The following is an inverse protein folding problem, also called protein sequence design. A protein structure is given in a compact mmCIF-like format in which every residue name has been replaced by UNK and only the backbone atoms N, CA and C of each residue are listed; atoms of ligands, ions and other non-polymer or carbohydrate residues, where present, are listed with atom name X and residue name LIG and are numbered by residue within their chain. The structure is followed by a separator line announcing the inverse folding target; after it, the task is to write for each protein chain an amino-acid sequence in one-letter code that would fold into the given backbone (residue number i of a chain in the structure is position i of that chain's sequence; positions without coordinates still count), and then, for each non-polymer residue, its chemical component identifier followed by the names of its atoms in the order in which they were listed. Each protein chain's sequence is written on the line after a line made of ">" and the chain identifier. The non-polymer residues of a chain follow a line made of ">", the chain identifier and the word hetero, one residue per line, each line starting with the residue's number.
data_IF_717899142128
#
_entry.id   IF_717899142128
#
_cell.length_a   1.000
_cell.length_b   1.000
_cell.length_c   1.000
_cell.angle_alpha   90.00
_cell.angle_beta   90.00
_cell.angle_gamma   90.00
#
_symmetry.space_group_name_H-M   'P 1'
#
loop_
_entity.id
_entity.type
_entity.pdbx_description
1 polymer ?
#
# COMPACT_ATOMS: atom_id res chain seq x y z
N UNK A 1 -47.50 -8.28 -21.40
CA UNK A 1 -47.96 -9.04 -20.62
C UNK A 1 -47.00 -9.66 -19.50
N UNK A 2 -47.78 -9.82 -18.29
CA UNK A 2 -47.29 -9.76 -16.62
C UNK A 2 -46.51 -9.35 -16.50
N UNK A 3 -46.42 -8.14 -15.53
CA UNK A 3 -47.09 -8.50 -14.22
C UNK A 3 -46.70 -8.68 -12.83
N UNK A 4 -45.72 -7.39 -12.21
CA UNK A 4 -45.72 -7.40 -11.21
C UNK A 4 -46.13 -8.19 -9.66
N UNK A 5 -45.90 -8.94 -8.78
CA UNK A 5 -46.28 -9.14 -7.77
C UNK A 5 -45.53 -9.29 -6.47
N UNK A 6 -45.26 -7.78 -5.85
CA UNK A 6 -45.22 -7.74 -4.47
C UNK A 6 -45.79 -8.58 -3.85
N UNK A 7 -45.39 -9.08 -2.28
CA UNK A 7 -45.72 -9.62 -0.64
C UNK A 7 -45.29 -8.62 -0.08
N UNK A 8 -46.83 -8.14 0.54
CA UNK A 8 -46.95 -7.53 2.06
C UNK A 8 -47.10 -8.98 2.46
N UNK A 9 -46.56 -9.12 3.60
CA UNK A 9 -46.81 -10.14 4.92
C UNK A 9 -46.77 -9.01 6.26
N UNK A 10 -48.13 -9.18 6.19
CA UNK A 10 -49.05 -8.34 7.32
C UNK A 10 -49.25 -9.44 8.42
N UNK A 11 -48.81 -9.94 9.78
CA UNK A 11 -49.30 -10.06 11.08
C UNK A 11 -50.19 -10.15 11.87
N UNK A 12 -51.46 -10.36 11.40
CA UNK A 12 -52.72 -10.00 12.48
C UNK A 12 -52.75 -10.40 13.54
N UNK A 13 -52.85 -9.34 14.21
CA UNK A 13 -53.36 -9.72 15.81
C UNK A 13 -54.79 -10.45 16.02
N UNK A 14 -54.30 -12.12 16.55
CA UNK A 14 -55.48 -12.89 17.27
C UNK A 14 -55.79 -12.63 18.29
N UNK A 15 -57.10 -12.01 18.63
CA UNK A 15 -57.99 -11.69 20.11
C UNK A 15 -58.63 -13.01 20.54
N UNK A 16 -58.13 -13.57 21.57
CA UNK A 16 -58.71 -14.96 22.38
C UNK A 16 -58.72 -14.10 24.04
N UNK A 17 -59.97 -14.56 24.15
CA UNK A 17 -60.93 -14.11 25.60
C UNK A 17 -60.74 -15.14 26.74
N UNK A 18 -61.29 -14.88 27.70
CA UNK A 18 -61.81 -15.24 29.19
C UNK A 18 -61.01 -15.69 29.74
N UNK A 19 -60.62 -15.62 31.18
CA UNK A 19 -61.68 -15.11 32.26
C UNK A 19 -61.00 -14.94 32.87
N UNK A 20 -60.65 -13.48 33.70
CA UNK A 20 -61.08 -13.54 35.24
C UNK A 20 -61.31 -12.13 36.05
N UNK A 21 -61.91 -12.27 37.02
CA UNK A 21 -62.62 -11.08 37.99
C UNK A 21 -63.12 -9.90 37.94
N UNK A 22 -63.74 -9.10 37.80
CA UNK A 22 -63.71 -7.35 38.05
C UNK A 22 -62.72 -7.37 39.53
N UNK A 23 -61.53 -6.81 39.64
CA UNK A 23 -61.20 -6.02 40.48
C UNK A 23 -61.73 -5.34 40.92
N UNK A 24 -61.60 -4.96 42.63
CA UNK A 24 -62.48 -3.77 42.91
C UNK A 24 -62.45 -2.40 42.73
N UNK A 25 -62.58 -1.44 41.96
CA UNK A 25 -62.04 -0.14 42.12
C UNK A 25 -61.71 0.35 43.11
N UNK A 26 -60.24 0.92 42.93
CA UNK A 26 -59.15 1.37 43.80
C UNK A 26 -59.67 2.09 44.65
N UNK A 27 -59.67 2.32 46.01
CA UNK A 27 -59.90 3.26 46.82
C UNK A 27 -59.41 4.30 46.63
N UNK A 28 -59.85 5.62 47.00
CA UNK A 28 -59.31 7.09 47.05
C UNK A 28 -57.95 7.52 47.31
N UNK A 29 -57.63 6.38 48.70
CA UNK A 29 -55.93 6.83 48.73
C UNK A 29 -54.78 5.95 47.57
N UNK A 30 -55.67 4.99 47.16
CA UNK A 30 -54.94 4.02 46.50
C UNK A 30 -54.41 4.46 45.66
N UNK A 31 -55.77 5.57 44.84
CA UNK A 31 -55.13 6.35 43.33
C UNK A 31 -54.39 7.10 43.76
N UNK A 32 -54.42 8.10 45.41
CA UNK A 32 -53.75 9.13 45.58
C UNK A 32 -51.94 8.98 45.79
N UNK A 33 -51.82 7.50 46.06
CA UNK A 33 -50.55 6.63 46.25
C UNK A 33 -50.10 6.47 44.95
N UNK A 34 -50.55 5.94 44.02
CA UNK A 34 -50.68 6.21 42.43
C UNK A 34 -49.80 7.18 41.88
N UNK A 35 -50.88 8.31 41.69
CA UNK A 35 -50.05 9.52 41.52
C UNK A 35 -48.93 9.87 41.99
N UNK A 36 -48.74 9.79 43.26
CA UNK A 36 -47.68 10.70 44.17
C UNK A 36 -46.72 9.56 43.46
N UNK A 37 -46.45 8.24 43.37
CA UNK A 37 -45.54 7.51 42.61
C UNK A 37 -44.92 7.58 41.33
N UNK A 38 -45.98 8.26 40.50
CA UNK A 38 -46.38 8.38 39.13
C UNK A 38 -45.39 9.78 39.04
N UNK A 39 -46.11 10.87 40.23
CA UNK A 39 -44.86 11.90 40.01
C UNK A 39 -43.57 12.28 40.13
N UNK A 40 -43.11 11.49 41.68
CA UNK A 40 -42.00 11.03 41.69
C UNK A 40 -40.97 10.63 40.91
N UNK A 41 -41.55 9.12 39.81
CA UNK A 41 -40.82 8.61 39.11
C UNK A 41 -40.46 9.61 37.77
N UNK A 42 -41.34 10.10 37.24
CA UNK A 42 -41.45 11.37 36.25
C UNK A 42 -40.23 12.40 36.97
N UNK A 43 -40.60 12.58 38.45
CA UNK A 43 -39.55 13.91 38.94
C UNK A 43 -37.99 13.09 38.94
N UNK A 44 -38.00 11.81 39.25
CA UNK A 44 -36.47 11.06 38.94
C UNK A 44 -35.74 11.10 37.32
N UNK A 45 -36.71 10.92 36.36
CA UNK A 45 -36.23 10.36 34.95
C UNK A 45 -36.02 11.87 34.45
N UNK A 46 -36.77 12.99 34.81
CA UNK A 46 -36.42 14.36 34.64
C UNK A 46 -35.13 15.03 34.97
N UNK A 47 -34.80 14.67 36.38
CA UNK A 47 -33.59 14.98 37.05
C UNK A 47 -32.23 14.04 35.92
N UNK A 48 -32.57 12.95 35.21
CA UNK A 48 -31.48 12.42 35.17
C UNK A 48 -31.36 12.99 33.83
N UNK A 49 -32.04 13.10 32.94
CA UNK A 49 -32.01 13.95 31.92
C UNK A 49 -31.54 15.36 32.07
N UNK A 50 -31.76 16.13 32.79
CA UNK A 50 -30.89 17.33 33.27
C UNK A 50 -29.56 17.20 33.90
N UNK A 51 -29.40 16.05 34.12
CA UNK A 51 -27.81 15.69 34.13
C UNK A 51 -27.19 15.48 32.95
N UNK A 52 -27.81 15.25 31.48
CA UNK A 52 -27.41 14.54 30.68
C UNK A 52 -27.29 16.14 29.73
N UNK A 53 -28.20 17.27 30.01
CA UNK A 53 -28.05 17.89 29.25
C UNK A 53 -27.06 19.11 29.62
N UNK A 54 -26.21 19.09 30.74
CA UNK A 54 -25.86 19.86 31.41
C UNK A 54 -24.05 19.70 30.96
N UNK A 55 -23.87 18.91 29.98
CA UNK A 55 -22.52 18.78 29.57
C UNK A 55 -22.37 19.47 28.76
N UNK A 56 -22.03 20.62 28.08
CA UNK A 56 -21.52 21.47 26.90
C UNK A 56 -20.20 20.82 26.63
N UNK A 57 -20.31 20.36 25.53
CA UNK A 57 -19.42 19.49 24.74
C UNK A 57 -18.43 21.15 24.75
N UNK A 58 -16.90 20.51 25.61
CA UNK A 58 -16.16 21.21 25.29
C UNK A 58 -15.35 21.30 24.35
N UNK A 59 -15.40 22.82 23.79
CA UNK A 59 -14.91 23.04 22.21
C UNK A 59 -13.98 22.06 21.77
N UNK A 60 -13.96 20.97 20.61
CA UNK A 60 -12.72 20.15 20.09
C UNK A 60 -11.97 21.25 20.13
N UNK A 61 -10.49 21.33 20.27
CA UNK A 61 -9.66 22.16 19.84
C UNK A 61 -9.76 22.03 18.45
N UNK A 62 -9.94 22.50 17.39
CA UNK A 62 -9.68 21.99 16.33
C UNK A 62 -7.92 21.79 16.12
N UNK A 63 -7.52 21.22 15.67
CA UNK A 63 -6.22 21.10 15.46
C UNK A 63 -5.38 22.16 14.74
N UNK A 64 -4.46 22.70 15.62
CA UNK A 64 -3.75 23.75 15.30
C UNK A 64 -2.83 23.46 14.28
N UNK A 65 -3.89 24.01 13.10
CA UNK A 65 -2.59 23.77 11.90
C UNK A 65 -1.81 24.71 12.00
N UNK A 66 -0.09 24.33 11.80
CA UNK A 66 0.79 24.89 12.32
C UNK A 66 1.16 26.44 11.33
N UNK A 67 0.79 25.50 9.55
CA UNK A 67 1.51 26.43 8.81
C UNK A 67 0.13 26.08 7.67
N UNK A 68 -0.07 27.59 6.68
CA UNK A 68 -1.10 26.95 5.48
C UNK A 68 0.02 25.77 4.42
N UNK A 69 -1.07 25.55 3.93
CA UNK A 69 -0.45 24.90 2.29
C UNK A 69 0.72 25.47 1.87
N UNK A 70 0.20 26.40 1.49
CA UNK A 70 1.22 27.50 0.40
C UNK A 70 2.50 27.47 1.30
N UNK A 71 2.42 28.05 2.27
CA UNK A 71 3.74 28.36 3.40
C UNK A 71 4.67 26.87 3.36
N UNK A 72 3.80 25.87 3.27
CA UNK A 72 4.42 24.32 3.28
C UNK A 72 4.76 24.33 2.13
N UNK A 73 4.17 24.62 0.79
CA UNK A 73 5.12 24.65 -0.61
C UNK A 73 6.20 25.04 -0.65
N UNK A 74 6.13 26.57 -0.02
CA UNK A 74 7.47 27.75 0.18
C UNK A 74 8.46 27.13 0.62
N UNK A 75 8.13 26.23 2.14
CA UNK A 75 9.27 25.58 2.73
C UNK A 75 10.28 24.43 1.77
N UNK A 76 9.11 23.82 1.02
CA UNK A 76 9.56 22.50 0.29
C UNK A 76 10.64 23.18 -0.70
N UNK A 77 9.63 23.92 -1.63
CA UNK A 77 10.36 24.59 -2.58
C UNK A 77 11.90 25.38 -2.35
N UNK A 78 12.49 25.78 -1.21
CA UNK A 78 13.18 25.97 -0.87
C UNK A 78 14.09 25.57 -0.59
N UNK A 79 14.05 24.42 -0.29
CA UNK A 79 14.68 23.11 0.03
C UNK A 79 15.25 22.46 -1.46
N UNK A 80 14.38 22.39 -1.94
CA UNK A 80 14.35 21.83 -3.39
C UNK A 80 14.88 22.40 -4.19
N UNK A 81 15.16 23.47 -4.82
CA UNK A 81 16.00 24.76 -5.22
C UNK A 81 17.55 24.29 -5.00
N UNK A 82 18.28 23.62 -4.13
CA UNK A 82 19.32 23.03 -3.96
C UNK A 82 19.61 22.02 -5.00
N UNK A 83 18.06 20.95 -5.26
CA UNK A 83 18.61 19.84 -5.70
C UNK A 83 19.44 19.39 -6.74
N UNK A 84 20.14 18.63 -6.97
CA UNK A 84 20.83 18.09 -7.62
C UNK A 84 20.91 16.91 -7.95
N UNK A 85 20.73 16.47 -9.50
CA UNK A 85 20.69 14.85 -9.56
C UNK A 85 21.93 13.63 -8.58
N UNK A 86 21.24 12.78 -8.03
CA UNK A 86 22.23 11.88 -7.36
C UNK A 86 21.85 10.31 -7.54
N UNK A 87 22.72 9.70 -7.56
CA UNK A 87 22.78 8.12 -7.20
C UNK A 87 21.45 7.79 -5.64
N UNK A 88 20.55 7.14 -5.95
CA UNK A 88 20.02 7.03 -4.16
C UNK A 88 19.73 5.45 -3.77
N UNK A 89 20.09 4.71 -2.99
CA UNK A 89 20.00 3.63 -2.86
C UNK A 89 19.87 3.14 -1.82
N UNK A 90 18.58 2.38 -1.77
CA UNK A 90 18.11 1.75 -0.17
C UNK A 90 19.02 0.23 -0.18
N UNK A 91 18.86 0.87 1.53
CA UNK A 91 19.73 -0.24 2.31
C UNK A 91 18.91 -0.48 3.17
N UNK A 92 19.53 -1.57 4.42
CA UNK A 92 18.29 -2.09 5.19
C UNK A 92 17.72 -1.33 6.14
N UNK A 93 18.54 -0.51 6.92
CA UNK A 93 18.72 0.71 8.00
C UNK A 93 18.40 2.34 7.60
N UNK A 94 17.67 2.21 6.39
CA UNK A 94 17.79 3.43 6.14
C UNK A 94 17.91 3.94 4.35
N UNK A 95 18.38 4.68 3.73
CA UNK A 95 19.37 4.86 2.51
C UNK A 95 20.65 5.79 2.24
N UNK A 96 21.30 5.48 1.34
CA UNK A 96 22.47 5.89 0.85
C UNK A 96 21.93 6.79 -0.32
N UNK A 97 22.49 8.16 -0.06
CA UNK A 97 22.38 9.73 -1.30
C UNK A 97 24.00 9.80 -1.30
N UNK A 98 24.01 9.50 -2.95
CA UNK A 98 25.81 10.30 -3.47
C UNK A 98 26.73 9.06 -2.74
N UNK A 99 26.46 7.83 -2.06
CA UNK A 99 26.86 7.15 -1.80
C UNK A 99 27.59 7.63 0.08
N UNK A 100 26.42 8.10 0.55
CA UNK A 100 26.77 8.40 1.91
C UNK A 100 25.77 7.81 2.67
N UNK A 101 25.63 6.99 4.12
CA UNK A 101 24.29 6.75 4.44
C UNK A 101 23.90 8.34 4.64
N UNK A 102 22.20 8.34 4.67
CA UNK A 102 21.55 9.43 5.70
C UNK A 102 20.77 8.89 6.84
N UNK A 103 20.81 9.23 7.77
CA UNK A 103 19.98 8.65 8.96
C UNK A 103 19.34 10.01 9.06
N UNK A 104 18.09 10.06 10.04
CA UNK A 104 17.64 10.95 10.69
C UNK A 104 17.60 10.88 12.05
N UNK A 105 18.24 11.78 13.31
CA UNK A 105 18.43 11.61 14.53
C UNK A 105 17.06 11.50 15.25
N UNK A 106 15.93 11.76 14.81
CA UNK A 106 14.55 11.63 15.57
C UNK A 106 14.23 10.30 15.38
N UNK A 107 14.46 9.44 14.23
CA UNK A 107 14.38 8.22 14.57
C UNK A 107 14.36 6.90 12.85
N UNK A 108 14.05 5.93 13.31
CA UNK A 108 14.03 4.90 12.84
C UNK A 108 13.90 5.51 11.00
N UNK A 109 14.02 5.73 9.78
CA UNK A 109 13.84 5.37 8.46
C UNK A 109 13.19 3.86 8.12
N UNK A 110 12.17 3.94 7.30
CA UNK A 110 11.31 3.00 7.30
C UNK A 110 11.04 2.26 5.81
N UNK A 111 10.69 3.45 5.19
CA UNK A 111 10.67 3.56 3.99
C UNK A 111 11.02 5.04 3.34
N UNK A 112 11.13 4.82 2.07
CA UNK A 112 11.33 6.18 0.97
C UNK A 112 11.08 6.31 -0.33
N UNK A 113 10.66 7.24 -1.42
CA UNK A 113 10.54 6.84 -2.30
C UNK A 113 10.93 8.32 -3.01
N UNK A 114 11.93 8.30 -4.00
CA UNK A 114 12.68 9.55 -4.62
C UNK A 114 12.63 9.23 -6.02
N UNK A 115 12.95 10.61 -6.67
CA UNK A 115 13.36 10.62 -8.01
C UNK A 115 14.93 11.35 -7.92
N UNK A 116 15.44 10.29 -8.43
CA UNK A 116 17.25 10.56 -8.57
C UNK A 116 17.37 11.54 -9.77
N UNK A 117 16.75 11.96 -10.25
CA UNK A 117 17.21 13.29 -11.40
C UNK A 117 16.90 14.36 -11.16
N UNK A 118 15.74 14.88 -9.91
CA UNK A 118 15.48 15.94 -8.95
C UNK A 118 16.61 16.36 -7.86
N UNK A 119 16.86 15.13 -7.46
CA UNK A 119 17.33 14.87 -5.90
C UNK A 119 15.97 14.74 -4.68
N UNK A 120 14.78 14.95 -5.38
CA UNK A 120 13.55 14.49 -4.52
C UNK A 120 13.38 13.36 -3.40
N UNK A 121 13.61 13.71 -2.35
CA UNK A 121 13.28 12.48 -1.56
C UNK A 121 12.36 12.60 -0.52
N UNK A 122 10.71 11.17 -0.31
CA UNK A 122 10.23 11.75 0.73
C UNK A 122 10.36 10.24 1.26
N UNK A 123 10.73 10.60 2.87
CA UNK A 123 10.92 9.25 3.78
C UNK A 123 9.79 9.01 4.95
N UNK A 124 9.76 7.82 5.20
CA UNK A 124 9.15 7.49 6.22
C UNK A 124 9.84 7.41 7.81
N UNK A 125 10.09 8.12 8.45
CA UNK A 125 9.73 8.22 9.98
C UNK A 125 9.42 7.35 11.20
N UNK A 126 9.81 6.51 11.45
CA UNK A 126 9.10 5.69 12.57
C UNK A 126 9.20 6.38 13.93
N UNK A 127 7.99 7.35 13.80
CA UNK A 127 8.19 8.48 15.09
C UNK A 127 7.22 7.59 16.49
N UNK A 128 6.57 6.61 16.11
CA UNK A 128 6.00 5.82 17.33
C UNK A 128 5.59 4.51 16.85
N UNK A 129 5.02 3.55 17.60
CA UNK A 129 4.24 2.53 17.38
C UNK A 129 3.59 2.30 16.25
N UNK A 130 2.75 3.10 16.28
CA UNK A 130 1.68 2.95 15.18
C UNK A 130 1.81 4.15 14.42
N UNK A 131 2.95 5.21 14.42
CA UNK A 131 2.97 6.38 13.88
C UNK A 131 4.19 6.20 12.96
N UNK A 132 4.10 7.03 12.16
CA UNK A 132 5.41 7.52 10.90
C UNK A 132 5.28 8.90 10.35
N UNK A 133 6.26 9.48 10.37
CA UNK A 133 6.48 11.04 9.90
C UNK A 133 7.18 10.69 8.64
N UNK A 134 5.97 11.64 7.63
CA UNK A 134 6.38 11.89 6.19
C UNK A 134 7.49 13.40 6.12
N UNK A 135 8.91 12.95 5.50
CA UNK A 135 9.98 14.09 5.98
C UNK A 135 9.88 14.09 4.39
N UNK A 136 9.92 15.60 3.89
CA UNK A 136 10.71 15.87 2.29
C UNK A 136 12.36 15.92 2.58
N UNK A 137 12.69 15.55 1.61
CA UNK A 137 14.63 16.18 1.51
C UNK A 137 15.33 16.19 0.51
N UNK A 138 15.59 17.13 -0.03
CA UNK A 138 16.64 17.49 -1.33
C UNK A 138 17.87 16.65 -0.78
N UNK A 139 18.99 16.34 -1.93
CA UNK A 139 19.63 15.04 -2.08
C UNK A 139 20.94 16.22 -1.95
N UNK A 140 20.44 17.81 -2.18
CA UNK A 140 21.54 18.75 -2.51
C UNK A 140 21.51 19.64 -1.00
N UNK A 141 22.55 19.62 -0.40
CA UNK A 141 22.70 20.67 0.76
C UNK A 141 22.35 20.11 2.29
N UNK A 142 23.07 20.76 3.27
CA UNK A 142 22.76 20.31 4.20
C UNK A 142 20.97 21.11 4.93
N UNK A 143 20.24 20.81 4.20
CA UNK A 143 19.22 21.68 4.39
C UNK A 143 18.21 20.47 5.16
N UNK A 144 17.89 20.92 6.63
CA UNK A 144 16.84 20.32 7.32
C UNK A 144 15.86 19.38 6.26
N UNK A 145 15.29 18.48 6.42
CA UNK A 145 14.33 17.72 5.96
C UNK A 145 12.84 18.59 6.56
N UNK A 146 11.65 18.99 5.65
CA UNK A 146 11.02 19.24 5.94
C UNK A 146 9.28 18.20 6.01
N UNK A 147 8.88 18.35 7.17
CA UNK A 147 7.81 17.24 7.55
C UNK A 147 6.47 17.60 6.95
N UNK A 148 6.57 16.76 5.84
CA UNK A 148 4.81 16.75 5.62
C UNK A 148 3.68 16.76 6.18
N UNK A 149 4.23 16.04 7.51
CA UNK A 149 2.84 15.20 7.84
C UNK A 149 3.01 13.71 8.91
N UNK A 150 1.88 12.86 9.68
CA UNK A 150 2.30 12.00 10.12
C UNK A 150 0.95 11.18 9.98
N UNK A 151 1.06 9.74 9.37
CA UNK A 151 0.17 8.60 9.76
C UNK A 151 0.04 8.18 10.96
N UNK A 152 -1.23 8.29 10.95
CA UNK A 152 -1.50 6.91 12.52
C UNK A 152 -2.27 5.74 11.85
N UNK A 153 -1.64 4.78 12.77
CA UNK A 153 -2.71 3.09 12.25
C UNK A 153 -3.44 2.93 13.51
N UNK A 154 -4.95 2.89 13.17
CA UNK A 154 -5.53 2.23 14.31
C UNK A 154 -5.76 0.89 13.63
N UNK A 155 -7.24 0.07 14.27
CA UNK A 155 -7.91 -0.70 13.86
C UNK A 155 -8.71 -0.65 12.59
N UNK A 156 -9.08 0.64 12.42
CA UNK A 156 -10.00 0.49 11.40
C UNK A 156 -9.72 1.40 10.25
N UNK A 157 -7.57 1.90 10.28
CA UNK A 157 -7.08 2.25 9.50
C UNK A 157 -5.67 2.49 9.24
N UNK A 158 -5.70 3.45 8.48
CA UNK A 158 -4.12 4.46 8.73
C UNK A 158 -5.61 5.88 8.51
N UNK A 159 -4.73 7.14 9.42
CA UNK A 159 -5.00 8.26 9.04
C UNK A 159 -3.82 9.33 8.85
N UNK A 160 -3.61 9.61 7.66
CA UNK A 160 -2.71 10.96 7.90
C UNK A 160 -2.93 12.58 7.77
N UNK A 161 -2.10 12.95 8.73
CA UNK A 161 -2.46 14.76 9.01
C UNK A 161 -1.15 15.63 8.86
N UNK A 162 -1.43 16.27 7.58
CA UNK A 162 -0.37 17.15 7.40
C UNK A 162 -0.44 18.14 8.21
N UNK A 163 1.13 18.47 8.24
CA UNK A 163 1.17 19.92 9.15
C UNK A 163 0.13 20.58 9.20
N UNK A 164 -0.35 21.11 7.76
CA UNK A 164 -1.42 22.22 7.24
C UNK A 164 -2.92 21.75 8.35
N UNK A 165 -2.70 20.62 9.12
CA UNK A 165 -4.06 19.86 9.32
C UNK A 165 -5.01 19.20 8.32
N UNK A 166 -4.25 18.80 7.60
CA UNK A 166 -5.43 18.67 6.28
C UNK A 166 -5.44 16.95 6.37
N UNK A 167 -6.68 16.33 6.30
CA UNK A 167 -6.74 14.98 6.72
C UNK A 167 -7.38 14.05 5.78
N UNK A 168 -6.33 13.06 5.60
CA UNK A 168 -7.05 11.92 4.40
C UNK A 168 -6.24 10.49 5.20
N UNK A 169 -7.82 9.72 5.01
CA UNK A 169 -8.25 8.09 5.43
C UNK A 169 -8.04 7.61 4.82
N UNK A 170 -7.38 6.25 4.75
CA UNK A 170 -7.21 5.14 3.85
C UNK A 170 -6.85 3.94 5.13
N UNK A 171 -6.67 2.66 4.08
CA UNK A 171 -5.58 1.43 4.83
C UNK A 171 -3.94 1.51 4.57
N UNK A 172 -3.30 2.34 3.95
CA UNK A 172 -2.11 2.43 3.60
C UNK A 172 -1.71 3.93 3.35
N UNK A 173 -0.28 3.96 3.98
CA UNK A 173 -0.18 5.43 3.64
C UNK A 173 1.35 5.09 2.94
N UNK A 174 1.40 5.91 1.36
CA UNK A 174 2.64 5.33 0.63
C UNK A 174 3.74 6.73 0.35
N UNK A 175 4.34 6.85 0.69
CA UNK A 175 5.56 8.04 0.20
C UNK A 175 5.84 8.41 -1.65
N UNK A 176 5.87 9.19 -2.03
CA UNK A 176 6.14 10.21 -3.29
C UNK A 176 6.88 10.74 -2.93
N UNK A 177 8.24 10.92 -4.24
CA UNK A 177 9.24 11.92 -4.37
C UNK A 177 8.50 13.23 -3.85
N UNK A 178 7.77 13.76 -4.33
CA UNK A 178 6.91 14.76 -4.04
C UNK A 178 5.67 14.73 -2.80
N UNK A 179 5.82 14.11 -1.84
CA UNK A 179 3.96 13.80 -0.86
C UNK A 179 3.84 12.49 -0.79
N UNK A 180 2.30 12.11 -0.53
CA UNK A 180 1.70 10.71 -0.09
C UNK A 180 0.45 10.12 -0.74
N UNK A 181 0.49 9.23 -1.11
CA UNK A 181 -0.54 8.64 -1.39
C UNK A 181 -1.49 7.61 0.00
N UNK A 182 -2.48 7.98 0.08
CA UNK A 182 -3.20 7.44 0.76
C UNK A 182 -4.68 6.68 0.02
N UNK A 183 -3.93 5.28 0.29
CA UNK A 183 -4.77 4.32 -0.25
C UNK A 183 -5.40 3.61 0.30
N UNK A 184 -7.24 3.35 -0.41
CA UNK A 184 -8.12 2.43 -0.15
C UNK A 184 -7.93 1.51 -1.10
N UNK A 185 -9.11 -0.06 -1.09
CA UNK A 185 -9.82 -0.64 -1.47
C UNK A 185 -9.60 -0.52 -3.07
N UNK A 186 -10.67 0.49 -3.56
CA UNK A 186 -10.92 0.88 -5.05
C UNK A 186 -10.08 2.86 -5.19
N UNK A 187 -9.32 3.07 -4.66
CA UNK A 187 -9.15 4.13 -4.71
C UNK A 187 -8.07 4.84 -4.12
N UNK A 188 -7.26 6.13 -4.62
CA UNK A 188 -5.71 6.62 -4.03
C UNK A 188 -6.23 7.86 -4.22
N UNK A 189 -5.74 8.54 -2.87
CA UNK A 189 -5.55 9.98 -2.70
C UNK A 189 -3.95 10.33 -2.68
N UNK A 190 -3.86 11.25 -3.49
CA UNK A 190 -2.55 11.77 -3.60
C UNK A 190 -2.05 13.60 -3.19
N UNK A 191 -1.89 13.51 -1.75
CA UNK A 191 -0.86 14.63 -1.80
C UNK A 191 -0.07 14.64 -1.85
N UNK A 192 -0.21 15.96 -2.33
CA UNK A 192 1.22 17.37 -2.84
C UNK A 192 1.46 18.46 -1.94
N UNK A 193 1.81 18.79 -1.13
CA UNK A 193 1.99 20.38 -0.86
C UNK A 193 1.60 21.38 -1.50
N UNK A 194 0.83 22.59 -1.46
CA UNK A 194 0.12 23.40 -1.80
C UNK A 194 -0.66 23.23 -2.97
N UNK A 195 -0.59 22.23 -3.48
CA UNK A 195 -2.00 21.34 -4.58
C UNK A 195 -2.83 20.82 -3.74
N UNK A 196 -4.22 21.24 -5.02
CA UNK A 196 -5.21 20.09 -5.01
C UNK A 196 -5.01 18.41 -4.29
N UNK A 197 -5.44 18.02 -3.40
CA UNK A 197 -5.27 16.22 -3.36
C UNK A 197 -6.34 15.45 -4.73
N UNK A 198 -5.57 14.91 -5.82
CA UNK A 198 -5.73 14.02 -6.95
C UNK A 198 -6.14 12.85 -6.24
N UNK A 199 -7.50 12.53 -7.16
CA UNK A 199 -7.41 11.13 -6.85
C UNK A 199 -7.81 10.02 -8.20
N UNK A 200 -7.15 8.71 -7.75
CA UNK A 200 -7.07 8.08 -9.15
C UNK A 200 -7.86 6.60 -8.81
N UNK A 201 -8.63 5.91 -9.41
CA UNK A 201 -9.38 4.99 -8.81
C UNK A 201 -8.20 3.69 -9.75
N UNK A 202 -8.81 2.86 -8.67
CA UNK A 202 -8.03 1.31 -8.83
C UNK A 202 -9.41 0.76 -10.08
N UNK A 203 -9.00 -0.42 -10.62
CA UNK A 203 -9.86 -1.90 -11.51
C UNK A 203 -10.61 -2.30 -10.16
N UNK A 204 -11.81 -2.67 -11.04
CA UNK A 204 -12.44 -3.87 -9.26
C UNK A 204 -11.87 -4.57 -8.84
N UNK A 205 -10.87 -5.68 -10.01
CA UNK A 205 -10.19 -6.69 -9.86
C UNK A 205 -9.01 -6.30 -9.26
N UNK A 206 -8.16 -5.19 -8.64
CA UNK A 206 -7.50 -5.07 -8.25
C UNK A 206 -7.24 -4.19 -7.15
N UNK A 207 -6.00 -3.82 -6.37
CA UNK A 207 -5.96 -2.86 -4.96
C UNK A 207 -4.52 -2.11 -4.82
N UNK A 208 -3.97 -1.49 -4.26
CA UNK A 208 -3.29 -1.00 -4.47
C UNK A 208 -1.97 -1.94 -4.04
N UNK A 209 -0.69 -2.08 -4.53
CA UNK A 209 0.28 -2.91 -3.69
C UNK A 209 0.53 -2.48 -2.83
N UNK A 210 0.74 -3.00 -1.84
CA UNK A 210 0.83 -2.63 -0.29
C UNK A 210 2.37 -1.96 -0.08
N UNK A 211 3.23 -2.25 -0.91
CA UNK A 211 4.85 -1.56 -0.98
C UNK A 211 4.99 -0.56 -2.51
N UNK A 212 5.90 0.03 -2.82
CA UNK A 212 5.77 1.00 -3.71
C UNK A 212 7.65 0.85 -3.55
N UNK A 213 7.87 0.38 -4.79
CA UNK A 213 9.33 0.21 -4.78
C UNK A 213 9.88 1.56 -5.93
N UNK A 214 8.87 1.67 -6.83
CA UNK A 214 9.64 2.94 -7.85
C UNK A 214 8.23 4.17 -7.54
N UNK A 215 8.88 5.34 -7.91
CA UNK A 215 8.25 6.82 -7.57
C UNK A 215 7.08 7.09 -8.10
N UNK A 216 5.85 6.74 -8.12
CA UNK A 216 4.62 7.40 -8.64
C UNK A 216 4.86 9.28 -8.84
N UNK A 217 5.35 9.97 -7.65
CA UNK A 217 5.04 11.37 -7.95
C UNK A 217 5.87 11.93 -9.31
N UNK A 218 7.26 11.56 -9.58
CA UNK A 218 7.70 11.58 -10.83
C UNK A 218 7.53 10.55 -11.59
N UNK A 219 6.75 8.99 -12.00
CA UNK A 219 6.65 8.82 -13.20
C UNK A 219 4.87 8.63 -13.69
N UNK A 220 4.04 9.01 -12.33
CA UNK A 220 2.50 8.96 -12.32
C UNK A 220 2.34 7.43 -12.53
N UNK A 221 3.26 6.35 -12.25
CA UNK A 221 2.79 4.88 -12.20
C UNK A 221 2.61 4.54 -11.14
N UNK A 222 1.60 3.82 -10.76
CA UNK A 222 0.98 3.12 -9.41
C UNK A 222 1.30 1.61 -9.74
N UNK A 223 1.70 0.73 -8.92
CA UNK A 223 1.67 -1.00 -8.68
C UNK A 223 0.82 -1.17 -8.10
N UNK A 224 -0.12 -1.99 -9.00
CA UNK A 224 -1.65 -2.52 -8.09
C UNK A 224 -1.66 -4.27 -8.18
N UNK A 225 -1.89 -4.47 -7.96
CA UNK A 225 -1.70 -6.46 -7.07
C UNK A 225 -3.33 -6.41 -7.69
N UNK A 226 -3.14 -7.87 -8.32
CA UNK A 226 -4.81 -8.30 -8.46
C UNK A 226 -5.21 -8.91 -6.95
N UNK A 227 -6.36 -8.64 -7.02
CA UNK A 227 -7.73 -9.18 -5.67
C UNK A 227 -7.18 -11.03 -5.62
N UNK A 228 -7.10 -11.18 -4.76
CA UNK A 228 -6.88 -12.83 -4.44
C UNK A 228 -8.53 -13.36 -4.68
N UNK A 229 -8.74 -13.94 -5.44
CA UNK A 229 -10.19 -14.97 -5.98
C UNK A 229 -10.33 -15.51 -4.93
N UNK A 230 -11.59 -15.33 -3.67
CA UNK A 230 -12.26 -16.19 -2.93
C UNK A 230 -11.80 -18.06 -3.28
N UNK A 231 -11.07 -18.39 -2.45
CA UNK A 231 -10.92 -20.12 -3.41
C UNK A 231 -12.34 -21.11 -2.43
N UNK A 232 -13.25 -20.93 -3.11
CA UNK A 232 -14.51 -21.43 -2.75
C UNK A 232 -14.01 -23.20 -2.84
N UNK A 233 -13.96 -23.62 -1.25
CA UNK A 233 -14.02 -25.32 -1.09
C UNK A 233 -12.92 -26.38 -1.07
N UNK A 234 -13.08 -27.24 -1.06
CA UNK A 234 -12.19 -28.49 -0.73
C UNK A 234 -11.24 -28.45 -1.58
N UNK A 235 -11.86 -28.10 -2.82
CA UNK A 235 -10.78 -28.56 -4.22
C UNK A 235 -9.62 -27.88 -4.68
N UNK A 236 -9.33 -26.65 -3.25
CA UNK A 236 -8.16 -25.90 -3.08
C UNK A 236 -6.88 -27.01 -2.37
N UNK A 237 -6.79 -28.19 -2.13
CA UNK A 237 -5.65 -28.84 -1.69
C UNK A 237 -4.58 -29.45 -2.94
N UNK A 238 -5.50 -29.82 -4.19
CA UNK A 238 -5.06 -30.28 -5.38
C UNK A 238 -4.13 -29.26 -6.11
N UNK A 239 -4.58 -28.11 -5.95
CA UNK A 239 -3.88 -26.72 -6.21
C UNK A 239 -1.95 -26.90 -5.81
N UNK A 240 -2.15 -27.61 -4.57
CA UNK A 240 -1.28 -27.25 -3.83
C UNK A 240 0.07 -28.27 -4.38
N UNK A 241 -0.50 -29.21 -5.10
CA UNK A 241 0.51 -30.46 -5.70
C UNK A 241 0.74 -30.29 -7.24
N UNK A 242 -0.32 -29.18 -8.07
CA UNK A 242 -0.10 -28.70 -9.31
C UNK A 242 1.01 -27.91 -9.32
N UNK A 243 1.57 -27.15 -8.45
CA UNK A 243 2.79 -25.90 -8.56
C UNK A 243 4.35 -26.44 -8.81
N UNK A 244 4.64 -28.03 -8.78
CA UNK A 244 5.22 -28.62 -9.08
C UNK A 244 5.51 -29.00 -10.49
N UNK A 245 4.52 -29.07 -11.57
CA UNK A 245 4.14 -29.72 -13.03
C UNK A 245 4.05 -28.85 -13.46
N UNK A 246 4.05 -27.78 -13.93
CA UNK A 246 3.86 -26.59 -15.09
C UNK A 246 5.19 -26.50 -16.07
N UNK A 247 5.48 -27.97 -16.24
CA UNK A 247 6.25 -27.61 -18.16
C UNK A 247 5.12 -27.33 -18.91
N UNK A 248 5.88 -26.08 -19.37
CA UNK A 248 5.76 -25.68 -20.55
C UNK A 248 4.73 -25.10 -21.70
N UNK A 249 4.17 -23.64 -21.43
CA UNK A 249 3.54 -23.04 -22.21
C UNK A 249 2.45 -22.30 -21.62
N UNK A 250 2.55 -20.98 -21.57
CA UNK A 250 1.67 -19.87 -21.21
C UNK A 250 0.38 -19.79 -21.00
N UNK A 251 0.59 -19.07 -19.65
CA UNK A 251 -0.22 -17.97 -18.91
C UNK A 251 0.60 -17.17 -18.52
N UNK A 252 0.41 -15.83 -19.12
CA UNK A 252 1.33 -14.85 -18.04
C UNK A 252 0.48 -14.78 -16.07
N UNK A 253 1.36 -14.52 -15.33
CA UNK A 253 0.95 -14.83 -14.36
C UNK A 253 0.58 -12.69 -14.60
N UNK A 254 -0.45 -13.00 -14.36
CA UNK A 254 -1.10 -11.05 -14.31
C UNK A 254 -1.69 -10.42 -12.94
N UNK A 255 -0.67 -11.21 -11.91
CA UNK A 255 -0.83 -10.68 -10.72
C UNK A 255 -0.59 -9.44 -10.37
N UNK A 256 0.09 -8.61 -11.08
CA UNK A 256 0.72 -6.87 -11.22
C UNK A 256 1.20 -6.02 -12.42
N UNK A 257 0.30 -5.25 -12.22
CA UNK A 257 0.55 -4.30 -13.30
C UNK A 257 0.73 -2.71 -12.38
N UNK A 258 1.49 -1.78 -13.57
CA UNK A 258 1.44 -0.50 -13.17
C UNK A 258 0.33 0.46 -14.01
N UNK A 259 -0.28 1.29 -13.21
CA UNK A 259 -1.19 1.83 -13.70
C UNK A 259 -1.03 3.36 -13.81
N UNK A 260 -1.23 4.29 -14.96
CA UNK A 260 -0.83 5.59 -14.90
C UNK A 260 -1.86 6.38 -14.60
N UNK A 261 -1.50 7.25 -13.64
CA UNK A 261 -2.59 8.02 -13.16
C UNK A 261 -3.36 9.25 -14.01
N UNK A 262 -2.59 9.41 -14.79
CA UNK A 262 -3.23 10.59 -15.25
C UNK A 262 -3.80 10.24 -16.73
N UNK A 263 -3.55 8.88 -17.63
CA UNK A 263 -4.08 8.18 -18.46
C UNK A 263 -4.94 6.70 -18.42
N UNK A 264 -4.87 6.35 -17.62
CA UNK A 264 -5.45 5.11 -16.94
C UNK A 264 -4.96 4.04 -17.26
N UNK A 265 -3.84 3.84 -18.42
CA UNK A 265 -3.53 3.19 -19.21
C UNK A 265 -2.47 2.25 -17.83
N UNK A 266 -2.84 0.66 -18.21
CA UNK A 266 -2.00 -0.13 -17.69
C UNK A 266 -0.92 -1.40 -18.49
N UNK A 267 0.42 -0.96 -17.55
CA UNK A 267 1.19 -1.95 -18.24
C UNK A 267 1.17 -3.19 -17.12
N UNK A 268 0.83 -4.36 -18.22
CA UNK A 268 0.52 -5.89 -17.38
C UNK A 268 2.49 -6.16 -16.79
N UNK A 269 2.30 -7.17 -15.75
CA UNK A 269 3.73 -7.72 -15.57
C UNK A 269 3.45 -9.09 -15.42
N UNK A 270 4.17 -9.89 -15.63
CA UNK A 270 4.24 -11.38 -15.87
C UNK A 270 4.85 -11.99 -14.42
N UNK A 271 4.22 -11.32 -13.53
CA UNK A 271 4.38 -11.86 -11.90
C UNK A 271 3.25 -12.13 -11.12
N UNK A 272 3.47 -13.47 -10.63
CA UNK A 272 2.30 -14.18 -10.22
C UNK A 272 2.23 -13.53 -8.50
N UNK A 273 0.94 -13.48 -7.77
CA UNK A 273 1.04 -13.18 -6.45
C UNK A 273 1.58 -14.24 -5.22
N UNK A 274 1.68 -15.16 -5.68
CA UNK A 274 1.61 -16.68 -4.66
C UNK A 274 3.19 -16.98 -4.29
N UNK A 275 4.16 -15.79 -4.59
CA UNK A 275 5.76 -15.75 -3.96
C UNK A 275 5.86 -15.06 -3.63
N UNK A 276 5.39 -13.97 -2.72
CA UNK A 276 5.07 -13.11 -1.40
C UNK A 276 5.24 -13.36 -0.25
N UNK A 277 5.07 -14.84 0.13
CA UNK A 277 4.83 -14.89 1.27
C UNK A 277 5.93 -16.00 1.63
N UNK A 278 6.27 -15.62 3.31
CA UNK A 278 7.46 -16.82 3.53
C UNK A 278 7.15 -17.55 4.94
N UNK A 279 7.16 -18.96 4.43
CA UNK A 279 6.05 -19.59 5.77
C UNK A 279 7.35 -20.60 6.28
N UNK A 280 7.12 -20.28 7.73
CA UNK A 280 7.50 -20.65 9.22
C UNK A 280 7.33 -22.16 9.36
N UNK A 281 7.45 -23.43 9.47
CA UNK A 281 7.54 -24.19 10.40
C UNK A 281 7.17 -23.97 12.04
N UNK A 282 6.21 -24.79 12.57
CA UNK A 282 6.34 -25.01 14.44
C UNK A 282 6.50 -26.46 14.25
N UNK A 283 7.12 -26.69 15.59
CA UNK A 283 7.55 -28.06 16.26
C UNK A 283 7.97 -28.54 15.27
N UNK A 284 9.20 -28.62 14.27
CA UNK A 284 10.00 -29.16 13.73
C UNK A 284 10.76 -30.11 14.39
N UNK A 285 10.09 -31.66 14.24
CA UNK A 285 11.56 -32.80 14.70
C UNK A 285 11.92 -33.25 13.24
N UNK A 286 13.07 -33.82 13.38
CA UNK A 286 14.27 -34.05 12.56
C UNK A 286 13.66 -35.69 12.14
N UNK A 287 13.18 -35.68 11.25
CA UNK A 287 12.82 -37.01 10.23
C UNK A 287 14.14 -37.67 9.96
N UNK A 288 15.07 -36.56 9.39
CA UNK A 288 16.07 -37.65 8.59
C UNK A 288 17.27 -36.62 8.55
N UNK A 289 18.53 -36.87 7.90
CA UNK A 289 19.43 -35.55 7.40
C UNK A 289 19.56 -34.73 6.89
N UNK A 290 18.38 -34.43 6.31
CA UNK A 290 18.36 -33.71 4.56
C UNK A 290 16.19 -32.97 5.18
N UNK A 291 15.69 -33.79 6.26
CA UNK A 291 14.10 -33.47 6.17
C UNK A 291 13.97 -33.31 7.40
N UNK A 292 13.39 -31.87 7.38
CA UNK A 292 12.58 -31.48 9.34
C UNK A 292 11.19 -32.04 8.93
N UNK A 293 10.20 -32.67 9.67
CA UNK A 293 8.99 -32.92 9.92
C UNK A 293 8.35 -31.82 10.70
N UNK A 294 7.70 -30.77 10.27
CA UNK A 294 6.83 -29.47 11.01
C UNK A 294 5.77 -29.95 11.13
N UNK A 295 4.51 -29.77 12.52
CA UNK A 295 3.41 -29.94 13.17
C UNK A 295 2.79 -28.76 12.11
N UNK A 296 3.13 -27.60 12.13
CA UNK A 296 2.35 -26.49 11.28
C UNK A 296 3.74 -26.00 10.30
N UNK A 297 2.85 -24.92 9.66
CA UNK A 297 3.39 -23.46 8.89
C UNK A 297 2.55 -22.63 8.86
N UNK A 298 3.04 -21.41 9.21
CA UNK A 298 2.81 -20.18 8.95
C UNK A 298 3.21 -19.61 7.98
N UNK A 299 2.03 -18.78 7.04
CA UNK A 299 2.92 -18.19 5.78
C UNK A 299 2.07 -16.52 6.44
N UNK A 300 3.33 -15.53 5.74
CA UNK A 300 2.78 -14.18 6.09
C UNK A 300 3.69 -13.47 4.82
N UNK A 301 3.25 -12.48 4.20
CA UNK A 301 4.02 -11.54 3.41
C UNK A 301 4.95 -11.01 3.95
N UNK A 302 6.50 -11.16 3.50
CA UNK A 302 7.36 -10.08 4.03
C UNK A 302 8.71 -10.18 3.02
N UNK A 303 9.38 -9.11 2.81
CA UNK A 303 10.16 -8.73 2.01
C UNK A 303 11.57 -9.55 2.33
N UNK A 304 12.07 -10.09 3.68
CA UNK A 304 12.69 -10.32 4.17
C UNK A 304 12.33 -11.46 4.74
N UNK A 305 13.11 -12.89 4.45
CA UNK A 305 12.97 -14.17 5.24
C UNK A 305 13.90 -14.26 6.82
N UNK A 306 13.31 -14.75 7.71
CA UNK A 306 13.58 -14.81 8.61
C UNK A 306 14.92 -14.85 9.48
N UNK A 307 16.64 -15.18 8.32
CA UNK A 307 17.80 -15.31 8.15
C UNK A 307 18.33 -13.85 7.59
N UNK A 308 17.46 -12.80 7.34
CA UNK A 308 17.37 -11.24 6.85
C UNK A 308 17.91 -11.56 5.48
N UNK A 309 17.70 -12.50 4.39
CA UNK A 309 17.99 -12.46 3.15
C UNK A 309 16.78 -11.91 2.50
N UNK A 310 16.26 -11.32 1.49
CA UNK A 310 15.60 -10.70 0.64
C UNK A 310 14.25 -11.88 0.21
N UNK A 311 13.34 -11.71 0.50
CA UNK A 311 12.18 -12.63 -0.12
C UNK A 311 12.39 -12.37 -1.64
N UNK A 312 13.24 -13.03 -2.51
CA UNK A 312 13.16 -12.42 -3.81
C UNK A 312 12.29 -13.18 -4.79
N UNK A 313 11.40 -13.89 -4.32
CA UNK A 313 9.76 -14.14 -4.56
C UNK A 313 8.53 -13.19 -4.79
N UNK A 314 8.83 -12.01 -3.39
CA UNK A 314 7.93 -11.06 -3.49
C UNK A 314 8.42 -9.81 -4.89
N UNK A 315 7.25 -9.52 -5.10
CA UNK A 315 7.12 -8.25 -6.18
C UNK A 315 7.91 -7.33 -6.10
N UNK A 316 8.16 -6.58 -4.50
CA UNK A 316 8.85 -5.61 -4.56
C UNK A 316 10.32 -5.56 -5.29
N UNK A 317 10.98 -6.95 -4.89
CA UNK A 317 12.14 -6.97 -5.41
C UNK A 317 12.36 -7.99 -7.02
N UNK A 318 11.35 -7.59 -7.54
CA UNK A 318 11.18 -8.17 -8.79
C UNK A 318 10.72 -6.64 -9.78
N UNK A 319 10.35 -6.08 -9.29
CA UNK A 319 10.09 -4.65 -10.20
C UNK A 319 10.38 -3.43 -9.66
N UNK A 320 11.36 -2.88 -10.24
CA UNK A 320 11.93 -1.00 -10.47
C UNK A 320 11.01 -0.27 -11.58
N UNK A 321 10.60 0.86 -11.25
CA UNK A 321 10.24 1.94 -12.21
C UNK A 321 10.70 3.19 -11.56
N UNK A 322 11.74 4.09 -12.39
CA UNK A 322 11.68 5.11 -12.09
C UNK A 322 11.83 6.21 -13.69
N UNK A 323 11.48 7.61 -13.16
CA UNK A 323 11.59 8.50 -14.11
C UNK A 323 13.07 8.67 -14.99
N UNK A 324 13.38 8.62 -16.31
CA UNK A 324 14.31 8.99 -16.49
C UNK A 324 14.50 10.18 -17.96
N UNK A 325 15.38 10.77 -17.93
CA UNK A 325 15.43 11.48 -19.43
C UNK A 325 14.64 11.36 -20.80
N UNK A 326 14.32 10.22 -21.08
CA UNK A 326 13.72 9.74 -22.20
C UNK A 326 11.97 9.61 -21.63
N UNK A 327 11.90 9.57 -20.49
CA UNK A 327 10.31 9.19 -19.61
C UNK A 327 10.44 8.09 -18.52
N UNK A 328 9.15 7.62 -18.38
CA UNK A 328 9.38 6.40 -17.10
C UNK A 328 9.61 5.20 -17.75
N UNK A 329 10.82 4.69 -17.29
CA UNK A 329 11.14 3.19 -17.49
C UNK A 329 10.67 2.11 -16.20
N UNK A 330 10.23 0.94 -16.56
CA UNK A 330 10.76 0.09 -15.85
C UNK A 330 11.85 -1.61 -15.74
N UNK A 331 12.02 -1.98 -15.01
CA UNK A 331 13.25 -2.82 -14.97
C UNK A 331 12.15 -3.78 -14.28
N UNK A 332 11.98 -5.21 -14.66
CA UNK A 332 11.00 -6.27 -14.12
C UNK A 332 11.74 -7.74 -14.61
N UNK A 333 11.34 -8.39 -13.42
CA UNK A 333 12.33 -10.25 -13.82
C UNK A 333 10.60 -10.68 -13.89
N UNK A 334 10.34 -11.11 -15.13
CA UNK A 334 9.60 -11.63 -15.44
C UNK A 334 9.75 -13.09 -15.87
N UNK A 335 8.35 -13.79 -16.26
CA UNK A 335 8.72 -15.15 -16.40
C UNK A 335 9.42 -16.25 -16.05
N UNK A 336 8.57 -16.30 -14.69
CA UNK A 336 8.66 -17.04 -13.66
C UNK A 336 10.52 -16.94 -12.97
N UNK A 337 10.79 -15.93 -12.91
CA UNK A 337 12.49 -15.41 -12.93
C UNK A 337 13.18 -15.42 -13.93
N UNK A 338 12.99 -15.93 -14.88
CA UNK A 338 13.54 -16.38 -16.03
C UNK A 338 14.17 -15.12 -16.34
N UNK A 339 13.71 -13.67 -17.09
CA UNK A 339 13.60 -13.07 -17.84
C UNK A 339 14.02 -11.61 -16.75
N UNK A 340 15.02 -10.82 -17.08
CA UNK A 340 15.01 -9.40 -16.79
C UNK A 340 14.80 -8.39 -18.73
N UNK A 341 13.31 -7.68 -18.28
CA UNK A 341 12.64 -6.98 -18.81
C UNK A 341 12.86 -5.29 -18.81
N UNK A 342 13.24 -4.48 -19.46
CA UNK A 342 13.11 -3.35 -20.15
C UNK A 342 11.87 -3.07 -20.22
N UNK A 343 11.17 -1.99 -19.74
CA UNK A 343 9.90 -1.53 -20.36
C UNK A 343 9.44 0.02 -20.44
N UNK A 344 9.22 0.26 -21.96
CA UNK A 344 9.26 2.09 -21.73
C UNK A 344 8.05 2.01 -21.65
N UNK A 345 7.19 2.63 -20.24
CA UNK A 345 6.13 2.50 -19.91
C UNK A 345 5.15 3.18 -20.79
N UNK A 346 5.34 4.51 -21.50
CA UNK A 346 4.72 5.14 -22.06
C UNK A 346 3.91 4.35 -23.19
N UNK A 347 5.22 3.87 -23.91
CA UNK A 347 4.68 2.93 -24.77
C UNK A 347 4.18 1.33 -24.94
N UNK A 348 4.37 1.12 -23.97
CA UNK A 348 4.33 -0.40 -23.67
C UNK A 348 5.11 -1.39 -24.16
N UNK A 349 6.26 -0.71 -24.48
CA UNK A 349 7.32 -1.91 -25.29
C UNK A 349 8.17 -2.26 -24.16
N UNK A 350 8.69 -3.44 -24.38
CA UNK A 350 9.45 -3.95 -23.71
C UNK A 350 10.79 -5.01 -24.32
N UNK A 351 11.89 -4.92 -24.00
CA UNK A 351 12.62 -5.67 -24.91
C UNK A 351 13.47 -6.37 -23.11
N UNK A 352 13.69 -7.83 -23.72
CA UNK A 352 14.39 -8.43 -22.35
C UNK A 352 16.15 -8.14 -22.95
N UNK A 353 16.57 -8.17 -21.27
CA UNK A 353 18.38 -7.57 -21.82
C UNK A 353 18.97 -8.65 -20.88
N UNK A 354 18.30 -9.23 -20.21
CA UNK A 354 19.31 -10.30 -20.05
C UNK A 354 17.88 -11.86 -19.79
N UNK A 355 18.78 -13.07 -20.24
CA UNK A 355 17.77 -14.10 -20.18
C UNK A 355 18.61 -15.89 -19.09
N UNK A 356 18.02 -16.39 -18.41
CA UNK A 356 18.76 -17.48 -17.83
C UNK A 356 17.54 -18.43 -17.98
N UNK A 357 17.45 -20.08 -18.33
CA UNK A 357 16.66 -20.93 -18.63
C UNK A 357 16.38 -21.21 -17.07
N UNK A 358 17.18 -21.52 -16.57
CA UNK A 358 17.06 -21.95 -14.69
C UNK A 358 16.67 -20.70 -13.93
N UNK A 359 16.21 -19.84 -14.39
CA UNK A 359 15.90 -18.60 -13.50
C UNK A 359 17.13 -17.37 -13.26
N UNK A 360 16.95 -16.73 -13.06
CA UNK A 360 17.67 -15.44 -12.74
C UNK A 360 17.54 -15.53 -11.13
N UNK A 361 18.52 -15.54 -10.19
CA UNK A 361 18.68 -15.89 -8.90
C UNK A 361 17.84 -14.88 -7.89
N UNK A 362 18.50 -13.35 -8.59
CA UNK A 362 18.86 -11.90 -8.17
C UNK A 362 18.51 -10.98 -8.65
N UNK A 363 18.10 -9.90 -8.75
CA UNK A 363 18.85 -8.79 -9.23
C UNK A 363 18.97 -7.26 -8.55
N UNK A 364 19.90 -6.78 -8.66
CA UNK A 364 19.78 -4.78 -8.19
C UNK A 364 19.61 -4.32 -9.49
N UNK A 365 19.13 -2.87 -9.08
CA UNK A 365 18.72 -1.66 -9.84
C UNK A 365 18.80 -0.67 -9.61
N UNK A 366 20.04 0.00 -10.00
CA UNK A 366 20.72 1.60 -9.28
C UNK A 366 20.51 2.65 -10.65
N UNK A 367 19.69 3.74 -10.86
CA UNK A 367 20.05 4.67 -11.17
C UNK A 367 21.27 5.64 -11.15
N UNK A 368 21.70 6.15 -12.18
CA UNK A 368 22.88 6.63 -12.05
C UNK A 368 22.35 8.72 -12.99
N UNK A 369 23.09 9.42 -11.86
CA UNK A 369 22.73 10.76 -12.01
C UNK A 369 22.27 11.77 -12.99
N UNK A 370 22.42 10.96 -14.47
CA UNK A 370 22.63 11.09 -15.64
C UNK A 370 21.22 10.55 -16.32
N UNK A 371 20.47 9.41 -15.36
CA UNK A 371 19.40 9.01 -15.89
C UNK A 371 19.83 7.62 -16.13
N UNK A 372 20.77 6.90 -16.27
CA UNK A 372 21.35 5.69 -16.70
C UNK A 372 20.56 4.53 -15.54
N UNK A 373 20.32 3.55 -16.12
CA UNK A 373 19.98 2.42 -15.26
C UNK A 373 20.65 1.15 -15.54
N UNK A 374 21.47 0.71 -14.58
CA UNK A 374 22.43 -0.36 -14.13
C UNK A 374 21.88 -1.31 -13.60
N UNK A 375 21.47 -2.82 -14.30
CA UNK A 375 21.30 -3.89 -13.83
C UNK A 375 22.34 -4.76 -13.32
N UNK A 376 22.47 -5.41 -12.28
CA UNK A 376 23.52 -6.39 -11.96
C UNK A 376 22.79 -7.49 -11.51
N UNK A 377 22.52 -8.42 -12.26
CA UNK A 377 22.05 -9.90 -11.90
C UNK A 377 22.65 -11.17 -11.42
N UNK A 378 22.05 -12.42 -10.62
CA UNK A 378 22.90 -13.10 -10.13
C UNK A 378 22.73 -14.43 -10.88
N UNK A 379 23.69 -14.84 -11.92
CA UNK A 379 23.29 -15.46 -13.07
C UNK A 379 23.61 -17.39 -12.88
N UNK A 380 23.22 -18.11 -11.63
CA UNK A 380 23.84 -19.19 -11.20
C UNK A 380 24.66 -18.67 -10.15
N UNK A 381 26.28 -19.26 -10.74
CA UNK A 381 27.48 -19.14 -9.99
C UNK A 381 28.58 -17.52 -10.67
N UNK A 382 27.56 -17.09 -11.59
CA UNK A 382 28.41 -16.07 -11.83
C UNK A 382 27.51 -14.43 -11.58
N UNK A 383 28.15 -13.55 -12.00
CA UNK A 383 27.36 -12.11 -12.10
C UNK A 383 27.57 -11.66 -13.62
N UNK A 384 26.65 -11.21 -13.77
CA UNK A 384 26.19 -10.40 -15.13
C UNK A 384 25.72 -9.00 -14.97
N UNK A 385 25.96 -8.25 -16.07
CA UNK A 385 25.89 -6.60 -15.00
C UNK A 385 25.44 -5.71 -16.56
N UNK A 386 24.24 -5.42 -17.03
CA UNK A 386 24.00 -4.57 -17.78
C UNK A 386 24.35 -3.07 -17.43
N UNK A 387 25.19 -2.39 -18.08
CA UNK A 387 26.05 -0.86 -17.24
C UNK A 387 24.65 0.17 -17.85
N UNK A 388 23.61 0.21 -19.04
CA UNK A 388 23.18 0.56 -19.38
C UNK A 388 22.30 0.07 -19.89
N UNK A 389 20.95 0.01 -19.31
CA UNK A 389 19.80 -0.36 -19.59
C UNK A 389 18.73 0.07 -20.73
N UNK A 390 18.94 1.51 -20.64
CA UNK A 390 18.31 2.15 -21.66
C UNK A 390 18.60 1.99 -23.10
N UNK A 391 19.98 1.93 -23.19
CA UNK A 391 20.63 1.86 -24.36
C UNK A 391 21.08 0.35 -25.04
N UNK A 392 20.66 -0.83 -23.89
CA UNK A 392 20.84 -2.26 -24.39
C UNK A 392 19.18 -2.43 -24.38
N UNK A 393 18.01 -1.31 -24.32
CA UNK A 393 17.16 -1.59 -24.96
C UNK A 393 16.54 -1.26 -26.17
N UNK A 394 17.55 0.16 -26.51
CA UNK A 394 17.36 0.58 -27.88
C UNK A 394 18.21 -0.38 -28.71
N UNK A 395 18.77 -0.91 -29.00
CA UNK A 395 19.51 -1.89 -29.19
C UNK A 395 18.86 -3.43 -29.49
N UNK A 396 18.17 -3.83 -28.33
CA UNK A 396 17.25 -4.60 -28.84
C UNK A 396 15.84 -4.28 -29.66
N UNK A 397 15.47 -3.37 -29.42
CA UNK A 397 14.35 -2.58 -30.21
C UNK A 397 14.62 -3.13 -31.38
N UNK A 398 15.72 -2.17 -32.24
CA UNK A 398 16.42 -1.96 -33.58
C UNK A 398 16.69 -3.53 -33.59
N UNK A 399 17.19 -4.68 -33.11
CA UNK A 399 17.61 -6.26 -33.38
C UNK A 399 15.93 -6.90 -33.69
N UNK A 400 14.53 -6.02 -33.03
CA UNK A 400 13.43 -6.83 -33.39
C UNK A 400 13.13 -5.90 -34.64
N UNK A 401 13.40 -5.09 -34.77
CA UNK A 401 12.33 -4.34 -36.34
C UNK A 401 12.91 -4.91 -37.21
N UNK A 402 14.88 -5.30 -37.17
CA UNK A 402 15.43 -6.22 -38.20
C UNK A 402 14.97 -7.64 -38.47
N UNK A 403 14.43 -8.12 -37.66
CA UNK A 403 14.00 -9.28 -37.77
C UNK A 403 12.18 -9.25 -38.06
N UNK A 404 11.41 -8.50 -38.36
CA UNK A 404 10.31 -8.38 -39.19
C UNK A 404 10.45 -8.18 -40.66
#
# INVERSE_FOLDING_TARGET
>A
MHKFRGMIVAISIALLGGCASPRPPMTPEQQAMAQEMQKAFIARMNAGVRQQQAAQPAPVSEPVSLISEQELAEQIAAVKSDGDAVEIRRVRDGLMIGGAPYLDPEGEITGFSANALAGDIVYALKSGRNELTFKYLSSAGNSEPVTLGTATKDTTGVSFTSVTGKKLAGQNVVGTSTGVLVTRDASVFHYTPGQRVSTLMVPESYHVAALQKGDFGSTGYLLIEKNEETKEGLAGLTSIVGSLGETVGLSEADGYMLLNAETGELVKLDISTDDKDVSIGRGCERQNDFVNKCSSFDSYESLYRPDGTRNRGHYFWRVDWMQTPEGPFAVVQEAGTRKINVINLNEDKRVTVLERTLGIASHDVTQAPDGTIRVEAQMGFSKETVSDSLKAYDAGLRALSAAK
#
